data_IF_895681237066
#
_entry.id   IF_895681237066
#
_cell.length_a   1.000
_cell.length_b   1.000
_cell.length_c   1.000
_cell.angle_alpha   90.00
_cell.angle_beta   90.00
_cell.angle_gamma   90.00
#
_symmetry.space_group_name_H-M   'P 1'
#
loop_
_entity.id
_entity.type
_entity.pdbx_description
1 polymer ?
#
# COMPACT_ATOMS: atom_id res chain seq x y z
N UNK A 1 16.19 1.27 3.04
CA UNK A 1 16.24 3.38 3.14
C UNK A 1 15.33 3.50 4.38
N UNK A 2 15.69 4.86 4.73
CA UNK A 2 15.14 5.43 6.01
C UNK A 2 13.79 6.53 5.17
N UNK A 3 13.19 6.13 5.95
CA UNK A 3 11.73 6.99 5.18
C UNK A 3 10.77 7.63 6.40
N UNK A 4 10.01 8.86 5.93
CA UNK A 4 9.39 9.39 6.88
C UNK A 4 7.82 8.66 7.03
N UNK A 5 7.36 8.10 7.81
CA UNK A 5 5.79 7.39 8.10
C UNK A 5 5.37 8.41 9.11
N UNK A 6 3.99 8.18 9.22
CA UNK A 6 2.67 8.15 10.28
C UNK A 6 2.20 6.21 11.00
N UNK A 7 3.08 6.66 12.07
CA UNK A 7 3.04 4.97 12.70
C UNK A 7 1.76 4.77 13.50
N UNK A 8 0.98 3.49 13.12
CA UNK A 8 -0.12 3.56 14.12
C UNK A 8 0.71 2.28 15.41
N UNK A 9 1.30 3.00 16.12
CA UNK A 9 1.33 2.46 17.57
C UNK A 9 0.48 0.79 18.30
N UNK A 10 -0.61 1.46 18.33
CA UNK A 10 -1.80 0.67 19.08
C UNK A 10 -3.02 1.79 18.61
N UNK A 11 -4.02 0.89 19.16
CA UNK A 11 -5.26 1.35 18.69
C UNK A 11 -6.11 2.70 19.59
N UNK A 12 -6.40 3.69 19.15
CA UNK A 12 -7.00 4.85 19.78
C UNK A 12 -6.15 5.81 19.95
N UNK A 13 -4.73 5.40 19.75
CA UNK A 13 -3.74 5.75 20.17
C UNK A 13 -3.00 7.33 18.87
N UNK A 14 -3.11 8.28 19.23
CA UNK A 14 -2.55 9.38 18.16
C UNK A 14 -1.34 8.64 16.58
N UNK A 15 -1.42 8.42 15.28
CA UNK A 15 -0.13 8.92 14.68
C UNK A 15 0.73 9.20 15.04
N UNK A 16 1.77 8.26 15.27
CA UNK A 16 3.39 8.92 14.98
C UNK A 16 3.99 9.58 13.96
N UNK A 17 5.10 10.62 13.82
CA UNK A 17 5.32 10.58 12.84
C UNK A 17 6.81 10.16 13.41
N UNK A 18 7.49 9.11 12.43
CA UNK A 18 8.33 8.62 12.95
C UNK A 18 9.97 8.35 11.38
N UNK A 19 10.72 8.15 12.07
CA UNK A 19 11.44 7.87 10.77
C UNK A 19 11.98 6.14 10.90
N UNK A 20 11.36 5.27 9.51
CA UNK A 20 11.13 4.07 10.27
C UNK A 20 12.21 3.27 8.71
N UNK A 21 12.52 1.72 8.99
CA UNK A 21 12.94 1.60 7.96
C UNK A 21 12.09 0.95 6.72
N UNK A 22 12.66 1.00 5.74
CA UNK A 22 11.45 0.32 4.59
C UNK A 22 12.75 -0.24 3.53
N UNK A 23 12.33 -1.87 3.32
CA UNK A 23 13.41 -2.51 2.31
C UNK A 23 12.70 -2.00 1.18
N UNK A 24 13.78 -2.35 0.17
CA UNK A 24 13.66 -2.47 -1.27
C UNK A 24 12.80 -3.23 -2.16
N UNK A 25 12.24 -3.03 -3.08
CA UNK A 25 11.14 -4.44 -4.20
C UNK A 25 11.56 -5.53 -3.78
N UNK A 26 10.87 -6.50 -3.55
CA UNK A 26 10.59 -8.02 -3.28
C UNK A 26 10.31 -7.80 -4.73
N UNK A 27 10.62 -9.36 -5.80
CA UNK A 27 10.39 -10.18 -6.59
C UNK A 27 8.72 -9.76 -6.72
N UNK A 28 7.97 -9.29 -8.13
CA UNK A 28 7.02 -8.80 -8.25
C UNK A 28 6.28 -7.41 -7.82
N UNK A 29 7.34 -6.95 -6.47
CA UNK A 29 7.25 -5.54 -6.38
C UNK A 29 7.51 -3.91 -6.64
N UNK A 30 6.81 -3.10 -6.00
CA UNK A 30 7.31 -2.08 -6.63
C UNK A 30 7.29 -1.02 -5.24
N UNK A 31 8.38 0.00 -5.86
CA UNK A 31 8.85 1.08 -4.68
C UNK A 31 8.38 2.47 -5.42
N UNK A 32 7.04 2.69 -4.47
CA UNK A 32 6.58 4.12 -4.87
C UNK A 32 7.24 5.08 -3.75
N UNK A 33 7.29 6.07 -4.23
CA UNK A 33 7.43 7.90 -3.63
C UNK A 33 5.97 8.13 -3.39
N UNK A 34 5.22 8.34 -2.31
CA UNK A 34 4.04 8.91 -2.37
C UNK A 34 3.77 10.35 -2.26
N UNK A 35 2.96 11.04 -3.26
CA UNK A 35 3.35 12.58 -3.64
C UNK A 35 2.39 13.08 -2.58
N UNK A 36 0.86 12.21 -2.76
CA UNK A 36 -0.12 12.99 -1.48
C UNK A 36 -0.79 11.63 -1.21
N UNK A 37 -1.90 11.58 -0.22
CA UNK A 37 -2.66 9.95 0.10
C UNK A 37 -3.73 11.64 0.86
N UNK A 38 -5.00 10.73 0.40
CA UNK A 38 -6.54 11.05 1.62
C UNK A 38 -6.07 10.32 2.80
N UNK A 39 -7.20 10.95 3.85
CA UNK A 39 -7.68 9.92 4.94
C UNK A 39 -8.94 9.91 4.97
N UNK A 40 -9.10 8.65 4.74
CA UNK A 40 -10.58 8.02 5.11
C UNK A 40 -10.88 7.60 5.96
N UNK A 41 -12.45 7.30 5.87
CA UNK A 41 -13.02 6.92 6.97
C UNK A 41 -12.36 5.50 7.85
N UNK A 42 -12.04 4.71 6.50
CA UNK A 42 -11.62 3.40 6.78
C UNK A 42 -10.09 3.40 7.75
N UNK A 43 -9.41 4.17 7.47
CA UNK A 43 -8.10 4.29 8.10
C UNK A 43 -8.47 4.79 9.32
N UNK A 44 -9.50 5.44 9.55
CA UNK A 44 -10.05 6.18 11.58
C UNK A 44 -10.85 5.24 11.95
N UNK A 45 -11.41 4.06 11.33
CA UNK A 45 -12.22 3.22 12.25
C UNK A 45 -11.60 2.11 11.92
N UNK A 46 -10.18 1.40 11.41
CA UNK A 46 -8.95 0.91 12.35
C UNK A 46 -9.02 1.26 13.13
N UNK A 47 -8.16 2.70 13.23
CA UNK A 47 -7.19 3.49 14.15
C UNK A 47 -8.01 3.29 15.75
N UNK A 48 -9.45 3.54 15.40
CA UNK A 48 -10.37 3.40 16.28
C UNK A 48 -10.12 2.47 17.25
N UNK A 49 -9.99 0.83 16.74
CA UNK A 49 -9.84 -0.39 17.41
C UNK A 49 -11.40 -1.29 16.90
N UNK A 50 -12.46 -0.20 16.53
CA UNK A 50 -13.37 -1.02 16.62
C UNK A 50 -13.25 -1.93 15.37
N UNK A 51 -12.32 -1.71 14.39
CA UNK A 51 -11.81 -2.88 13.12
C UNK A 51 -11.53 -4.49 13.86
N UNK A 52 -12.47 -4.95 14.16
CA UNK A 52 -11.71 -6.66 14.36
C UNK A 52 -10.35 -7.09 13.91
N UNK A 53 -10.14 -6.89 12.82
CA UNK A 53 -8.90 -7.28 11.81
C UNK A 53 -7.74 -6.48 11.96
N UNK A 54 -7.98 -5.36 13.10
CA UNK A 54 -7.51 -4.16 13.09
C UNK A 54 -5.42 -4.76 13.60
N UNK A 55 -4.67 -4.76 13.29
CA UNK A 55 -3.47 -5.00 13.13
C UNK A 55 -2.29 -3.90 13.70
N UNK A 56 -1.96 -4.14 14.69
CA UNK A 56 -0.99 -2.95 15.06
C UNK A 56 0.56 -3.90 15.76
N UNK A 57 1.29 -3.02 15.23
CA UNK A 57 2.17 -1.72 14.97
C UNK A 57 1.63 -1.60 13.42
N UNK A 58 1.38 -0.32 12.78
CA UNK A 58 1.44 -0.49 11.42
C UNK A 58 1.36 0.74 10.95
N UNK A 59 1.55 0.60 9.30
CA UNK A 59 1.15 2.15 8.46
C UNK A 59 0.06 2.24 7.72
N UNK A 60 -1.17 3.06 7.94
CA UNK A 60 -1.74 3.19 7.51
C UNK A 60 -2.22 3.65 6.35
N UNK A 61 -3.60 4.15 5.53
CA UNK A 61 -3.85 4.61 4.76
C UNK A 61 -3.85 3.69 3.12
N UNK A 62 -4.43 3.78 2.06
CA UNK A 62 -5.07 3.45 1.21
C UNK A 62 -5.15 4.26 -0.19
N UNK A 63 -4.97 5.42 0.09
CA UNK A 63 -6.00 6.57 -0.87
C UNK A 63 -4.68 7.77 -1.16
N UNK A 64 -3.79 6.85 -1.93
CA UNK A 64 -2.45 7.40 -2.63
C UNK A 64 -2.19 7.66 -3.66
N UNK A 65 -1.33 8.69 -4.13
CA UNK A 65 -0.96 8.65 -5.72
C UNK A 65 1.49 8.79 -5.26
N UNK A 66 1.40 8.41 -6.54
CA UNK A 66 2.68 8.83 -6.31
C UNK A 66 3.52 8.45 -7.46
N UNK A 67 5.03 7.75 -7.62
CA UNK A 67 5.60 8.15 -8.70
C UNK A 67 6.43 6.63 -8.29
N UNK A 68 6.71 5.58 -9.00
CA UNK A 68 7.31 4.68 -8.91
C UNK A 68 9.13 4.83 -9.42
N UNK A 69 9.52 4.38 -8.31
CA UNK A 69 11.01 4.61 -7.94
C UNK A 69 11.87 3.33 -8.31
N UNK A 70 11.55 2.28 -7.95
CA UNK A 70 12.60 0.87 -8.39
C UNK A 70 11.27 0.02 -8.77
N UNK A 71 11.60 -0.98 -9.32
CA UNK A 71 10.83 -2.13 -9.90
C UNK A 71 11.49 -3.72 -8.90
N UNK A 72 11.03 -4.68 -8.28
CA UNK A 72 11.75 -6.05 -8.34
C UNK A 72 11.75 -6.50 -9.54
N UNK A 73 12.54 -7.47 -9.25
CA UNK A 73 12.49 -8.74 -9.98
C UNK A 73 10.74 -9.04 -10.54
N UNK A 74 11.45 -9.64 -12.55
CA UNK A 74 9.93 -9.77 -12.69
C UNK A 74 8.74 -8.71 -12.63
N UNK A 75 8.31 -7.72 -12.40
CA UNK A 75 7.78 -6.76 -12.73
C UNK A 75 8.10 -6.43 -14.47
N UNK A 76 7.06 -5.95 -14.90
CA UNK A 76 6.81 -5.95 -16.43
C UNK A 76 5.87 -5.22 -16.78
N UNK A 77 4.75 -4.47 -16.56
CA UNK A 77 3.60 -3.37 -16.43
C UNK A 77 4.04 -2.14 -16.25
N UNK A 78 5.88 -1.98 -15.01
CA UNK A 78 5.57 -0.67 -14.79
C UNK A 78 7.44 -0.65 -14.75
N UNK A 79 7.72 0.68 -14.65
CA UNK A 79 9.06 0.83 -14.74
C UNK A 79 9.65 2.24 -13.50
N UNK A 80 10.99 2.79 -12.96
CA UNK A 80 10.72 4.14 -12.37
C UNK A 80 10.42 5.34 -13.23
N UNK A 81 9.69 6.09 -12.73
CA UNK A 81 9.58 7.46 -13.15
C UNK A 81 7.74 7.18 -13.62
N UNK A 82 7.23 6.13 -13.73
CA UNK A 82 5.65 6.12 -14.03
C UNK A 82 4.96 6.81 -12.98
N UNK A 83 3.80 7.14 -13.39
CA UNK A 83 2.89 7.76 -12.42
C UNK A 83 1.81 6.88 -11.61
N UNK A 84 1.77 6.87 -10.36
CA UNK A 84 0.89 5.48 -10.17
C UNK A 84 -0.28 5.85 -9.00
N UNK A 85 -1.06 4.93 -9.03
CA UNK A 85 -2.05 5.11 -7.74
C UNK A 85 -2.28 3.27 -6.88
N UNK A 86 -1.82 3.18 -5.99
CA UNK A 86 -1.98 2.04 -5.21
C UNK A 86 -3.44 1.22 -4.97
N UNK A 87 -3.57 0.03 -5.04
CA UNK A 87 -4.95 -0.55 -5.43
C UNK A 87 -5.27 -1.47 -4.05
N UNK A 88 -5.56 -0.82 -3.08
CA UNK A 88 -5.93 -1.84 -2.78
C UNK A 88 -7.38 -3.18 -2.39
N UNK A 89 -7.69 -2.93 -3.85
CA UNK A 89 -8.15 -4.42 -5.00
C UNK A 89 -7.42 -4.39 -5.59
N UNK A 90 -6.59 -5.58 -5.53
CA UNK A 90 -5.45 -5.75 -6.53
C UNK A 90 -6.19 -6.32 -7.93
N UNK A 91 -5.81 -5.85 -9.06
CA UNK A 91 -6.40 -6.95 -10.32
C UNK A 91 -4.94 -8.16 -10.76
N UNK A 92 -5.42 -9.15 -10.31
CA UNK A 92 -4.11 -10.11 -11.30
C UNK A 92 -4.69 -10.49 -12.29
N UNK A 93 -5.53 -10.10 -12.93
CA UNK A 93 -6.35 -10.76 -14.43
C UNK A 93 -5.99 -11.96 -14.87
N UNK A 94 -5.85 -12.88 -13.90
CA UNK A 94 -5.37 -14.76 -14.03
C UNK A 94 -6.60 -15.48 -13.05
N UNK A 95 -6.76 -14.73 -11.94
CA UNK A 95 -8.07 -15.37 -10.89
C UNK A 95 -9.39 -15.32 -11.42
N UNK A 96 -10.08 -16.63 -11.03
CA UNK A 96 -11.70 -16.96 -11.65
C UNK A 96 -12.08 -15.24 -11.56
N UNK A 97 -11.95 -14.64 -10.44
CA UNK A 97 -12.53 -13.44 -10.29
C UNK A 97 -12.48 -12.32 -10.75
N UNK A 98 -11.36 -11.98 -10.93
CA UNK A 98 -10.98 -10.94 -12.49
C UNK A 98 -10.83 -11.34 -13.78
N UNK A 99 -11.40 -12.90 -13.83
CA UNK A 99 -11.78 -13.19 -14.74
C UNK A 99 -13.34 -12.66 -15.05
N UNK A 100 -13.99 -12.52 -13.80
CA UNK A 100 -15.47 -12.82 -13.72
C UNK A 100 -15.85 -11.72 -14.66
N UNK A 101 -16.72 -11.26 -15.40
CA UNK A 101 -17.25 -10.07 -15.63
C UNK A 101 -18.26 -9.25 -14.79
N UNK A 102 -18.34 -9.83 -13.71
CA UNK A 102 -19.76 -9.70 -12.43
C UNK A 102 -18.70 -8.97 -11.17
N UNK A 103 -17.67 -8.96 -11.57
CA UNK A 103 -17.30 -8.78 -10.29
C UNK A 103 -15.37 -8.19 -10.15
N UNK A 104 -14.82 -7.51 -9.08
CA UNK A 104 -13.60 -6.78 -9.29
C UNK A 104 -12.89 -7.25 -7.92
N UNK A 105 -13.52 -8.28 -7.37
CA UNK A 105 -12.85 -8.78 -5.66
C UNK A 105 -11.88 -9.61 -6.01
N UNK A 106 -10.49 -9.21 -6.64
CA UNK A 106 -9.66 -10.23 -6.85
C UNK A 106 -9.03 -10.81 -5.60
N UNK A 107 -8.94 -11.93 -5.70
CA UNK A 107 -8.58 -13.16 -4.40
C UNK A 107 -6.65 -13.25 -4.34
N UNK A 108 -5.75 -12.82 -5.48
CA UNK A 108 -4.76 -13.37 -5.36
C UNK A 108 -3.87 -13.09 -4.29
N UNK A 109 -4.23 -12.04 -3.61
CA UNK A 109 -3.12 -11.74 -2.71
C UNK A 109 -4.30 -11.40 -1.35
N UNK A 110 -5.41 -11.73 -1.26
CA UNK A 110 -6.23 -11.09 -0.11
C UNK A 110 -5.55 -12.25 1.41
N UNK A 111 -5.11 -13.14 1.24
CA UNK A 111 -4.46 -13.75 2.55
C UNK A 111 -3.60 -13.59 2.83
N UNK A 112 -2.39 -12.59 2.41
CA UNK A 112 -1.33 -12.19 2.97
C UNK A 112 -1.87 -10.37 3.43
N UNK A 113 -2.60 -9.72 2.11
CA UNK A 113 -3.04 -8.94 2.36
C UNK A 113 -4.05 -8.40 4.04
N UNK A 114 -4.55 -9.48 4.39
CA UNK A 114 -5.53 -9.10 5.60
C UNK A 114 -4.80 -9.38 6.53
N UNK A 115 -3.82 -10.10 6.47
CA UNK A 115 -2.41 -10.26 7.76
C UNK A 115 -1.80 -9.02 7.89
N UNK A 116 -1.71 -8.17 6.77
CA UNK A 116 -0.68 -7.05 6.95
C UNK A 116 0.56 -7.33 6.04
N UNK A 117 0.75 -8.04 5.53
CA UNK A 117 1.80 -9.16 4.95
C UNK A 117 1.92 -8.56 3.17
N UNK A 118 3.14 -8.62 2.72
CA UNK A 118 3.19 -8.86 1.44
C UNK A 118 2.98 -10.10 0.79
N UNK A 119 3.38 -10.79 -0.43
CA UNK A 119 2.66 -12.17 -1.18
C UNK A 119 3.26 -13.19 -0.86
N UNK A 120 5.00 -12.58 -0.47
CA UNK A 120 5.77 -13.40 0.38
C UNK A 120 5.55 -13.59 1.81
N UNK A 121 4.67 -13.15 1.92
CA UNK A 121 4.39 -13.36 3.74
C UNK A 121 5.02 -12.27 5.19
N UNK A 122 5.89 -11.68 4.53
CA UNK A 122 6.95 -10.54 5.01
C UNK A 122 6.40 -9.16 4.88
N UNK A 123 7.12 -8.25 5.93
CA UNK A 123 6.56 -7.38 6.11
C UNK A 123 8.18 -5.97 5.20
N UNK A 124 7.78 -5.64 4.48
CA UNK A 124 8.84 -3.84 4.16
C UNK A 124 8.81 -3.40 5.22
N UNK A 125 8.23 -3.08 5.90
CA UNK A 125 8.78 -1.93 7.26
C UNK A 125 9.14 -2.75 8.37
N UNK A 126 10.26 -1.81 8.75
CA UNK A 126 10.39 -1.90 10.11
C UNK A 126 10.87 -0.80 11.28
N UNK A 127 10.56 -0.77 12.56
CA UNK A 127 11.22 0.34 13.34
C UNK A 127 12.16 -0.46 14.64
N UNK A 128 13.40 0.04 14.13
CA UNK A 128 14.52 -0.49 15.37
C UNK A 128 14.54 -2.32 15.35
N UNK A 129 14.15 -2.53 13.88
CA UNK A 129 14.70 -4.22 13.70
C UNK A 129 13.17 -4.91 13.83
N UNK A 130 11.78 -3.99 14.60
CA UNK A 130 10.80 -4.98 14.88
C UNK A 130 9.77 -4.27 13.51
N UNK A 131 9.20 -5.61 12.69
CA UNK A 131 8.60 -5.63 12.14
C UNK A 131 6.67 -4.85 12.09
N UNK A 132 6.81 -3.90 10.69
CA UNK A 132 5.50 -3.25 11.31
C UNK A 132 4.72 -3.74 9.96
N UNK A 133 3.14 -3.59 10.38
CA UNK A 133 2.50 -4.10 9.40
C UNK A 133 1.84 -3.37 8.72
N UNK A 134 1.86 -3.70 6.97
CA UNK A 134 1.08 -3.60 6.01
C UNK A 134 -0.31 -2.94 6.05
N UNK A 135 -0.82 -1.60 5.55
CA UNK A 135 -2.17 -1.40 5.51
C UNK A 135 -2.79 -1.62 4.27
N UNK A 136 -3.57 -2.72 4.31
CA UNK A 136 -4.85 -2.84 2.75
C UNK A 136 -3.80 -3.05 1.53
N UNK A 137 -2.48 -3.18 1.95
CA UNK A 137 -1.67 -3.65 1.08
C UNK A 137 -1.13 -2.49 0.26
N UNK A 138 -1.19 -1.19 0.60
CA UNK A 138 -0.54 -0.12 0.43
C UNK A 138 -0.22 0.96 0.86
N UNK A 139 -0.72 1.48 2.59
CA UNK A 139 0.67 1.66 3.31
C UNK A 139 0.75 3.37 3.09
N UNK A 140 0.16 4.07 2.49
CA UNK A 140 -0.14 4.86 1.58
C UNK A 140 0.68 6.23 2.96
N UNK A 141 0.51 6.26 4.44
CA UNK A 141 0.75 7.27 5.35
C UNK A 141 2.58 6.89 5.62
N UNK A 142 3.21 6.52 4.38
CA UNK A 142 4.89 6.96 4.29
C UNK A 142 4.78 7.52 3.07
N UNK A 143 6.25 8.26 3.00
CA UNK A 143 6.83 9.33 2.39
C UNK A 143 7.21 8.43 1.06
N UNK A 144 7.29 6.66 1.27
CA UNK A 144 7.82 6.04 0.65
C UNK A 144 6.80 4.15 0.71
N UNK A 145 6.70 3.70 -0.06
CA UNK A 145 5.74 2.49 0.41
C UNK A 145 6.42 1.51 -0.56
N UNK A 146 6.45 -0.39 -0.71
CA UNK A 146 6.35 -1.55 -1.25
C UNK A 146 5.44 -1.82 -1.55
N UNK A 147 4.83 -2.02 -2.89
CA UNK A 147 3.52 -2.36 -3.01
C UNK A 147 3.77 -3.94 -4.11
N UNK A 148 2.62 -4.64 -4.23
CA UNK A 148 2.59 -5.53 -5.37
C UNK A 148 2.99 -5.13 -6.61
N UNK A 149 3.15 -5.51 -7.48
CA UNK A 149 2.64 -4.96 -8.97
C UNK A 149 1.41 -5.08 -9.36
N UNK A 150 0.43 -6.21 -9.13
CA UNK A 150 -0.74 -6.32 -9.49
C UNK A 150 -1.61 -5.32 -8.51
N UNK A 151 -1.19 -4.54 -7.72
CA UNK A 151 -1.82 -3.61 -6.70
C UNK A 151 -1.68 -2.21 -7.05
N UNK A 152 -1.11 -1.83 -8.43
CA UNK A 152 -0.98 -0.71 -8.66
C UNK A 152 -1.23 -0.23 -9.96
N UNK A 153 -1.92 0.95 -10.46
CA UNK A 153 -2.30 1.17 -11.39
C UNK A 153 -1.75 2.31 -11.84
N UNK A 154 -0.81 2.23 -13.50
CA UNK A 154 -0.34 3.54 -13.80
C UNK A 154 -1.18 4.21 -14.74
N UNK A 155 -0.94 5.59 -14.13
CA UNK A 155 -1.54 6.59 -14.74
C UNK A 155 -0.98 7.88 -15.75
N UNK A 156 -1.82 8.68 -16.13
CA UNK A 156 -1.20 10.16 -16.72
C UNK A 156 -0.06 10.89 -16.40
N UNK A 157 0.80 10.68 -16.81
CA UNK A 157 1.86 11.80 -15.97
C UNK A 157 1.38 13.07 -15.95
N UNK A 158 0.56 13.60 -16.49
CA UNK A 158 -0.13 14.95 -16.06
C UNK A 158 -1.25 15.13 -14.85
N UNK A 159 -1.26 14.15 -14.31
CA UNK A 159 -2.23 13.99 -13.05
C UNK A 159 -2.08 14.61 -12.16
N UNK A 160 -2.50 15.68 -11.29
CA UNK A 160 -2.02 16.20 -10.10
C UNK A 160 -2.65 15.30 -9.29
N UNK A 161 -1.07 15.28 -8.53
CA UNK A 161 -1.49 13.54 -7.26
C UNK A 161 -2.49 14.63 -6.15
N UNK A 162 -2.51 15.83 -5.65
CA UNK A 162 -3.44 15.93 -5.06
C UNK A 162 -4.49 16.42 -5.08
N UNK A 163 -5.53 15.62 -6.56
CA UNK A 163 -6.84 15.33 -6.87
C UNK A 163 -6.90 14.00 -6.98
N UNK A 164 -6.19 13.39 -7.39
CA UNK A 164 -6.11 11.97 -8.50
C UNK A 164 -5.85 11.16 -7.26
N UNK A 165 -4.85 11.19 -5.86
CA UNK A 165 -5.17 10.43 -4.97
C UNK A 165 -6.71 9.88 -4.68
N UNK A 166 -7.65 10.54 -4.51
CA UNK A 166 -8.85 10.04 -4.49
C UNK A 166 -9.58 9.09 -4.49
N UNK A 167 -9.14 9.03 -5.95
CA UNK A 167 -9.21 7.30 -7.12
C UNK A 167 -8.90 6.63 -6.54
N UNK A 168 -8.22 6.57 -5.59
CA UNK A 168 -7.38 5.27 -5.37
C UNK A 168 -8.45 4.41 -4.15
N UNK A 169 -9.69 4.64 -3.56
CA UNK A 169 -10.52 4.51 -2.60
C UNK A 169 -11.89 4.05 -3.28
N UNK A 170 -12.55 5.73 -3.65
CA UNK A 170 -13.73 5.74 -3.57
C UNK A 170 -14.46 7.00 -3.63
#
# INVERSE_FOLDING_TARGET
MKVKAAVAHAATKPLSIETIDLEGPGAGEVLIEIKATGVCHTDAYTLSGADPEGLFPAILGHEGAGVVVEVGAGVTSLKPGDHVIPLYVPECRQCKFCLSEKTNLCQAIRATQGRGLMPDGTSRFSIDGEPLFHYMGTSTFASHTVVPEIAVAKIREDAPFDKVCYIGCG
#
